data_IF_084032243036
#
_entry.id   IF_084032243036
#
_cell.length_a   1.000
_cell.length_b   1.000
_cell.length_c   1.000
_cell.angle_alpha   90.00
_cell.angle_beta   90.00
_cell.angle_gamma   90.00
#
_symmetry.space_group_name_H-M   'P 1'
#
loop_
_entity.id
_entity.type
_entity.pdbx_description
1 polymer ?
#
# COMPACT_ATOMS: atom_id res chain seq x y z
N UNK A 1 -10.95 -11.44 21.13
CA UNK A 1 -9.88 -12.24 19.79
C UNK A 1 -10.08 -11.36 18.48
N UNK A 2 -9.18 -9.63 18.26
CA UNK A 2 -8.87 -10.21 16.67
C UNK A 2 -7.75 -8.19 17.16
N UNK A 3 -6.63 -8.02 17.41
CA UNK A 3 -6.13 -6.72 17.34
C UNK A 3 -5.02 -6.74 16.60
N UNK A 4 -5.48 -7.07 15.50
CA UNK A 4 -4.13 -7.07 13.98
C UNK A 4 -5.10 -5.95 13.41
N UNK A 5 -3.59 -5.19 12.98
CA UNK A 5 -3.86 -3.50 12.31
C UNK A 5 -4.70 -3.72 10.99
N UNK A 6 -5.74 -2.90 10.94
CA UNK A 6 -7.08 -2.65 10.13
C UNK A 6 -6.01 -2.22 9.35
N UNK A 7 -4.44 -2.12 8.78
CA UNK A 7 -3.96 -1.47 7.73
C UNK A 7 -2.72 -2.64 7.27
N UNK A 8 -3.38 -2.34 5.96
CA UNK A 8 -1.86 -3.30 5.28
C UNK A 8 -1.37 -2.60 3.85
N UNK A 9 -0.57 -2.94 3.61
CA UNK A 9 0.40 -2.45 2.42
C UNK A 9 0.57 -3.62 1.37
N UNK A 10 -0.19 -4.20 0.41
CA UNK A 10 -0.07 -5.41 -0.30
C UNK A 10 0.49 -4.64 -1.94
N UNK A 11 1.56 -5.35 -2.49
CA UNK A 11 2.21 -4.83 -3.64
C UNK A 11 1.75 -5.60 -4.81
N UNK A 12 1.22 -5.37 -5.70
CA UNK A 12 1.03 -5.86 -7.18
C UNK A 12 1.93 -5.73 -8.06
N UNK A 13 2.11 -6.91 -9.02
CA UNK A 13 2.73 -6.40 -10.38
C UNK A 13 1.75 -6.15 -11.21
N UNK A 14 1.78 -5.27 -11.77
CA UNK A 14 0.89 -4.66 -13.21
C UNK A 14 1.30 -5.61 -14.42
N UNK A 15 0.65 -5.92 -15.26
CA UNK A 15 0.45 -6.62 -16.51
C UNK A 15 1.61 -5.80 -17.96
N UNK A 16 1.73 -4.34 -17.25
CA UNK A 16 2.98 -3.66 -18.03
C UNK A 16 4.43 -3.65 -17.06
N UNK A 17 4.87 -4.49 -16.43
CA UNK A 17 5.92 -4.99 -15.66
C UNK A 17 5.64 -4.56 -14.27
N UNK A 18 5.09 -3.15 -14.29
CA UNK A 18 5.56 -1.98 -13.29
C UNK A 18 4.75 -2.75 -11.89
N UNK A 19 5.51 -1.89 -10.96
CA UNK A 19 5.00 -2.42 -9.85
C UNK A 19 3.99 -1.55 -9.25
N UNK A 20 3.11 -1.82 -8.29
CA UNK A 20 1.89 -0.80 -7.45
C UNK A 20 1.51 -1.43 -6.17
N UNK A 21 1.11 -0.31 -5.44
CA UNK A 21 1.09 -0.69 -4.11
C UNK A 21 -1.18 -0.61 -3.60
N UNK A 22 -1.44 -1.34 -3.02
CA UNK A 22 -2.81 -1.24 -2.46
C UNK A 22 -2.56 -1.19 -1.08
N UNK A 23 -3.22 0.38 -0.61
CA UNK A 23 -4.02 0.22 0.75
C UNK A 23 -5.04 -0.52 1.35
N UNK A 24 -4.83 -1.45 2.77
CA UNK A 24 -6.01 -1.27 3.36
C UNK A 24 -6.39 -0.34 4.28
N UNK A 25 -6.95 0.79 4.96
CA UNK A 25 -6.97 1.16 6.25
C UNK A 25 -8.34 1.00 6.27
N UNK A 26 -8.43 0.80 8.11
CA UNK A 26 -9.35 0.58 8.65
C UNK A 26 -10.75 0.51 8.07
N UNK A 27 -10.59 -0.44 7.23
CA UNK A 27 -11.43 -1.02 6.49
C UNK A 27 -11.70 -0.56 5.52
N UNK A 28 -11.62 -0.11 5.01
CA UNK A 28 -11.27 1.10 3.86
C UNK A 28 -9.95 0.21 2.12
N UNK A 29 -10.35 -0.34 1.63
CA UNK A 29 -9.71 -0.06 0.48
C UNK A 29 -9.11 0.25 -0.83
N UNK A 30 -8.21 0.85 -0.61
CA UNK A 30 -7.48 2.63 -1.31
C UNK A 30 -7.44 1.49 -2.77
N UNK A 31 -7.69 2.21 -4.04
CA UNK A 31 -7.21 1.87 -5.23
C UNK A 31 -5.50 1.75 -5.33
N UNK A 32 -5.17 0.83 -6.29
CA UNK A 32 -3.66 0.52 -6.48
C UNK A 32 -3.45 1.63 -6.86
N UNK A 33 -2.28 2.38 -6.17
CA UNK A 33 -1.09 3.62 -6.58
C UNK A 33 -0.11 3.21 -6.98
N UNK A 34 0.21 4.00 -7.70
CA UNK A 34 1.84 4.33 -8.23
C UNK A 34 1.96 3.38 -9.64
N UNK A 35 2.72 3.61 -10.15
CA UNK A 35 3.57 2.54 -10.90
C UNK A 35 5.10 3.11 -10.98
N UNK A 36 5.42 1.72 -10.26
CA UNK A 36 7.03 1.82 -9.85
C UNK A 36 7.88 0.86 -10.97
N UNK A 37 8.59 1.08 -11.39
CA UNK A 37 9.62 0.44 -11.85
C UNK A 37 10.36 -0.72 -11.05
N UNK A 38 10.10 -0.56 -9.62
CA UNK A 38 11.13 -1.69 -8.90
C UNK A 38 10.53 -1.96 -7.55
N UNK A 39 10.12 -3.52 -7.49
CA UNK A 39 9.28 -3.98 -6.08
C UNK A 39 9.71 -2.97 -4.73
N UNK A 40 11.09 -2.69 -4.26
CA UNK A 40 11.46 -1.69 -3.55
C UNK A 40 10.57 -0.98 -3.39
N UNK A 41 10.79 0.24 -4.38
CA UNK A 41 10.14 1.12 -4.56
C UNK A 41 9.06 1.61 -4.33
N UNK A 42 7.79 0.19 -5.06
CA UNK A 42 6.92 0.02 -4.46
C UNK A 42 6.53 0.08 -2.92
N UNK A 43 7.07 -0.70 -2.62
CA UNK A 43 7.45 -1.27 -1.18
C UNK A 43 7.23 0.51 0.03
N UNK A 44 8.12 1.56 -0.53
CA UNK A 44 8.82 2.16 0.58
C UNK A 44 7.97 3.15 0.46
N UNK A 45 7.12 3.89 -1.12
CA UNK A 45 5.96 4.22 -1.91
C UNK A 45 4.90 3.76 -0.39
N UNK A 46 4.55 2.32 -0.53
CA UNK A 46 2.88 2.11 -0.13
C UNK A 46 3.56 2.17 1.69
N UNK A 47 4.57 1.89 2.26
CA UNK A 47 4.97 2.16 3.65
C UNK A 47 4.43 3.57 4.15
N UNK A 48 5.46 4.01 3.15
CA UNK A 48 5.19 6.18 3.72
C UNK A 48 3.66 6.43 3.57
N UNK A 49 3.09 6.16 2.42
CA UNK A 49 1.92 6.32 2.31
C UNK A 49 0.80 5.95 3.54
N UNK A 50 0.91 4.66 3.74
CA UNK A 50 0.29 4.07 5.29
C UNK A 50 0.37 4.70 6.62
N UNK A 51 1.58 5.31 6.85
CA UNK A 51 2.24 6.05 7.87
C UNK A 51 1.56 7.60 7.26
N UNK A 52 1.58 7.99 6.66
CA UNK A 52 1.09 9.13 6.53
C UNK A 52 -0.80 9.56 6.65
N UNK A 53 -1.16 7.98 6.34
CA UNK A 53 -2.71 7.89 6.78
C UNK A 53 -2.75 7.51 8.23
N UNK A 54 -2.00 6.91 8.78
CA UNK A 54 -2.12 6.81 10.35
C UNK A 54 -1.80 8.02 10.82
N UNK A 55 -0.76 8.93 10.44
CA UNK A 55 -0.52 9.96 11.07
C UNK A 55 -1.64 11.35 10.87
N UNK A 56 -2.55 10.92 9.95
CA UNK A 56 -3.72 12.02 9.82
C UNK A 56 -5.20 11.35 10.12
N UNK A 57 -4.59 10.21 10.60
CA UNK A 57 -6.17 9.89 11.70
C UNK A 57 -6.37 9.79 12.93
#
# INVERSE_FOLDING_TARGET
MNTKPETTVTIEKRQNGRWCFVLKFRGVTYPAQGQFASLVQAQAEGQAALKALVERS
#
